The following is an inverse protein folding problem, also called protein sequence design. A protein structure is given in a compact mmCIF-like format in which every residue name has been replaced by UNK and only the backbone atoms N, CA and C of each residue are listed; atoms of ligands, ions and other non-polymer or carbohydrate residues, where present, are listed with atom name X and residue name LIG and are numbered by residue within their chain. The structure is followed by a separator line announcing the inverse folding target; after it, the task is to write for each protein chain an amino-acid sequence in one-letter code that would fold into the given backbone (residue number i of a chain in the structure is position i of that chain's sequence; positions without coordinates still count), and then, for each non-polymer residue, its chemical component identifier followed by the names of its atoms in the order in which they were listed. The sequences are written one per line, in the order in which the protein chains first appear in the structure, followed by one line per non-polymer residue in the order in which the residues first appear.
data_IF_065889456447
#
_entry.id   IF_065889456447
#
_cell.length_a   1.000
_cell.length_b   1.000
_cell.length_c   1.000
_cell.angle_alpha   90.00
_cell.angle_beta   90.00
_cell.angle_gamma   90.00
#
_symmetry.space_group_name_H-M   'P 1'
#
loop_
_entity.id
_entity.type
_entity.pdbx_description
1 polymer ?
#
# COMPACT_ATOMS: atom_id res chain seq x y z
N UNK A 1 -30.38 6.20 -35.23
CA UNK A 1 -30.59 4.86 -34.60
C UNK A 1 -30.77 3.57 -35.39
N UNK A 2 -30.15 2.61 -35.49
CA UNK A 2 -30.32 1.35 -35.86
C UNK A 2 -30.55 0.16 -35.56
N UNK A 3 -31.49 -0.60 -35.91
CA UNK A 3 -31.95 -1.44 -35.79
C UNK A 3 -31.52 -3.04 -35.33
N UNK A 4 -30.48 -2.97 -36.07
CA UNK A 4 -29.19 -4.29 -36.23
C UNK A 4 -28.15 -4.06 -36.78
N UNK A 5 -27.65 -4.55 -36.29
CA UNK A 5 -25.56 -4.46 -36.54
C UNK A 5 -25.29 -6.01 -36.96
N UNK A 6 -24.69 -5.61 -38.35
CA UNK A 6 -23.94 -6.90 -39.12
C UNK A 6 -22.57 -7.13 -38.55
N UNK A 7 -22.04 -8.16 -39.07
CA UNK A 7 -20.55 -8.76 -38.38
C UNK A 7 -20.09 -7.52 -38.94
N UNK A 8 -18.52 -6.74 -38.78
CA UNK A 8 -17.76 -6.31 -39.08
C UNK A 8 -18.36 -4.81 -38.96
N UNK A 9 -19.35 -4.27 -38.22
CA UNK A 9 -20.12 -2.90 -37.68
C UNK A 9 -19.53 -2.43 -36.82
N UNK A 10 -19.28 -1.33 -36.27
CA UNK A 10 -18.60 -0.40 -35.58
C UNK A 10 -20.03 0.01 -34.73
N UNK A 11 -20.96 0.23 -33.57
CA UNK A 11 -21.38 0.91 -33.27
C UNK A 11 -21.44 1.44 -31.34
N UNK A 12 -22.26 2.13 -31.44
CA UNK A 12 -22.13 2.67 -30.12
C UNK A 12 -23.88 2.42 -28.91
N UNK A 13 -23.46 1.62 -27.98
CA UNK A 13 -24.75 1.02 -26.93
C UNK A 13 -24.31 2.05 -25.51
N UNK A 14 -25.57 2.33 -25.06
CA UNK A 14 -25.52 2.84 -23.64
C UNK A 14 -26.18 2.16 -22.91
N UNK A 15 -26.09 1.90 -21.47
CA UNK A 15 -26.93 1.72 -20.72
C UNK A 15 -26.67 0.05 -20.43
N UNK A 16 -25.69 -0.53 -20.48
CA UNK A 16 -24.92 -1.50 -20.30
C UNK A 16 -24.41 -1.33 -18.86
N UNK A 17 -24.82 -2.20 -18.25
CA UNK A 17 -23.91 -2.40 -16.64
C UNK A 17 -23.04 -3.88 -16.65
N UNK A 18 -22.32 -3.35 -15.67
CA UNK A 18 -20.64 -4.22 -15.55
C UNK A 18 -20.12 -4.39 -16.88
N UNK A 19 -20.51 -3.68 -17.78
CA UNK A 19 -19.30 -3.55 -19.00
C UNK A 19 -17.85 -2.96 -19.12
N UNK A 20 -16.96 -3.12 -19.23
CA UNK A 20 -15.75 -2.15 -19.14
C UNK A 20 -14.93 -2.53 -20.64
N UNK A 21 -14.20 -1.47 -21.14
CA UNK A 21 -13.26 -1.90 -21.91
C UNK A 21 -12.45 -3.00 -22.12
N UNK A 22 -12.41 -3.33 -23.12
CA UNK A 22 -11.91 -4.90 -23.45
C UNK A 22 -12.92 -6.27 -23.35
N UNK A 23 -13.92 -5.74 -22.69
CA UNK A 23 -14.64 -6.60 -22.57
C UNK A 23 -15.63 -7.21 -23.72
N UNK A 24 -15.74 -8.77 -23.92
CA UNK A 24 -16.06 -9.49 -24.80
C UNK A 24 -17.78 -9.31 -25.03
N UNK A 25 -18.37 -9.09 -25.96
CA UNK A 25 -19.94 -9.32 -25.88
C UNK A 25 -20.19 -10.53 -26.60
N UNK A 26 -20.98 -11.54 -25.52
CA UNK A 26 -21.45 -12.43 -26.35
C UNK A 26 -22.89 -12.73 -26.28
N UNK A 27 -23.24 -13.78 -27.57
CA UNK A 27 -24.58 -13.63 -27.48
C UNK A 27 -25.11 -14.95 -26.64
N UNK A 28 -26.43 -15.48 -26.40
CA UNK A 28 -26.98 -15.89 -25.54
C UNK A 28 -26.09 -17.83 -25.99
N UNK A 29 -25.09 -18.57 -25.33
CA UNK A 29 -24.50 -19.67 -24.85
C UNK A 29 -23.76 -19.23 -25.74
N UNK A 30 -22.99 -18.73 -26.20
CA UNK A 30 -21.52 -17.88 -26.92
C UNK A 30 -20.85 -18.30 -25.63
N UNK A 31 -19.35 -18.72 -25.36
CA UNK A 31 -18.40 -19.07 -24.01
C UNK A 31 -17.13 -18.06 -24.85
N UNK A 32 -17.24 -17.77 -26.80
CA UNK A 32 -15.80 -17.19 -27.07
C UNK A 32 -15.91 -15.66 -25.62
N UNK A 33 -13.88 -15.47 -25.58
CA UNK A 33 -13.72 -14.31 -25.43
C UNK A 33 -12.67 -14.20 -26.22
N UNK A 34 -12.03 -12.98 -26.47
CA UNK A 34 -11.35 -12.41 -26.88
C UNK A 34 -9.92 -11.83 -25.78
N UNK A 35 -8.45 -12.48 -25.82
CA UNK A 35 -7.38 -11.77 -25.23
C UNK A 35 -8.13 -10.40 -24.62
N UNK A 36 -7.47 -10.21 -23.06
CA UNK A 36 -7.52 -9.02 -22.71
C UNK A 36 -6.59 -8.03 -23.02
N UNK A 37 -6.29 -6.86 -23.79
CA UNK A 37 -5.62 -6.00 -24.57
C UNK A 37 -4.16 -5.33 -22.89
N UNK A 38 -3.08 -6.28 -23.45
CA UNK A 38 -2.03 -5.55 -22.60
C UNK A 38 -1.76 -4.14 -22.75
N UNK A 39 -2.27 -2.84 -21.69
CA UNK A 39 -1.70 -2.06 -22.13
C UNK A 39 0.03 -1.57 -21.64
N UNK A 40 0.33 -0.65 -22.36
CA UNK A 40 2.05 0.02 -21.84
C UNK A 40 1.52 0.14 -20.30
N UNK A 41 2.98 -0.16 -19.04
CA UNK A 41 3.15 0.08 -18.14
C UNK A 41 3.26 1.99 -18.16
N UNK A 42 2.85 2.70 -17.79
CA UNK A 42 3.25 4.12 -17.25
C UNK A 42 4.33 4.62 -16.75
N UNK A 43 5.16 5.15 -17.25
CA UNK A 43 6.05 5.77 -16.80
C UNK A 43 6.66 7.56 -16.58
N UNK A 44 5.58 8.09 -16.18
CA UNK A 44 5.25 9.03 -15.49
C UNK A 44 4.54 9.22 -14.58
N UNK A 45 4.55 9.92 -13.75
CA UNK A 45 3.57 9.90 -12.07
C UNK A 45 3.55 11.55 -11.95
N UNK A 46 2.55 11.95 -11.33
CA UNK A 46 2.61 13.17 -10.48
C UNK A 46 1.62 13.05 -9.56
N UNK A 47 1.40 13.66 -8.25
CA UNK A 47 0.38 13.48 -7.53
C UNK A 47 -0.67 15.03 -7.72
N UNK A 48 -1.75 14.78 -7.72
CA UNK A 48 -3.27 15.61 -8.29
C UNK A 48 -3.71 16.01 -6.91
N UNK A 49 -3.94 17.09 -6.77
CA UNK A 49 -5.04 17.51 -5.94
C UNK A 49 -6.25 18.62 -6.44
N UNK A 50 -6.84 18.91 -6.01
CA UNK A 50 -8.12 19.82 -6.11
C UNK A 50 -7.74 21.03 -5.67
N UNK A 51 -7.75 22.14 -6.41
CA UNK A 51 -7.67 23.71 -6.14
C UNK A 51 -8.73 24.00 -4.47
N UNK A 52 -9.63 23.30 -4.28
CA UNK A 52 -10.42 23.62 -3.50
C UNK A 52 -10.47 21.77 -2.37
N UNK A 53 -10.31 21.79 -1.67
CA UNK A 53 -10.10 20.50 -0.73
C UNK A 53 -11.66 20.30 -0.63
N UNK A 54 -12.68 20.90 -0.67
CA UNK A 54 -13.93 20.52 -0.50
C UNK A 54 -14.59 19.39 -1.68
N UNK A 55 -13.66 20.37 -2.72
CA UNK A 55 -14.02 19.20 -4.36
C UNK A 55 -13.09 17.69 -4.38
N UNK A 56 -12.68 17.46 -3.18
CA UNK A 56 -11.72 15.95 -3.30
C UNK A 56 -12.72 14.69 -3.47
N UNK A 57 -13.47 14.59 -3.12
CA UNK A 57 -14.50 13.72 -3.43
C UNK A 57 -14.52 13.82 -5.60
N UNK A 58 -15.04 15.12 -5.59
CA UNK A 58 -15.96 15.05 -6.84
C UNK A 58 -14.49 14.75 -7.90
N UNK A 59 -13.06 15.06 -7.74
CA UNK A 59 -11.96 14.56 -8.40
C UNK A 59 -12.16 13.20 -8.63
N UNK A 60 -11.62 12.29 -7.15
CA UNK A 60 -12.34 11.12 -6.65
C UNK A 60 -12.69 10.26 -8.06
N UNK A 61 -14.23 10.67 -8.10
CA UNK A 61 -15.14 10.32 -9.10
C UNK A 61 -15.10 10.16 -10.55
N UNK A 62 -14.43 11.60 -11.07
CA UNK A 62 -13.66 12.13 -12.09
C UNK A 62 -12.75 11.38 -12.73
N UNK A 63 -11.55 11.25 -11.79
CA UNK A 63 -10.58 9.95 -11.99
C UNK A 63 -11.09 8.61 -12.02
N UNK A 64 -12.01 8.06 -11.34
CA UNK A 64 -12.49 7.13 -11.38
C UNK A 64 -12.64 6.33 -12.80
N UNK A 65 -14.08 8.02 -13.25
CA UNK A 65 -14.29 7.70 -14.59
C UNK A 65 -13.21 7.61 -15.42
N UNK A 66 -12.85 8.61 -15.79
CA UNK A 66 -11.41 8.62 -16.90
C UNK A 66 -10.77 7.60 -17.02
N UNK A 67 -10.21 6.80 -15.61
CA UNK A 67 -9.35 5.96 -16.22
C UNK A 67 -10.24 4.16 -16.89
N UNK A 68 -12.02 4.31 -16.60
CA UNK A 68 -12.60 3.40 -16.71
C UNK A 68 -12.75 3.68 -18.75
N UNK A 69 -12.53 5.40 -19.60
CA UNK A 69 -12.49 5.59 -20.59
C UNK A 69 -11.37 5.58 -20.74
N UNK A 70 -10.11 5.06 -20.37
CA UNK A 70 -8.31 4.87 -20.76
C UNK A 70 -7.80 4.20 -19.47
N UNK A 71 -7.52 3.27 -19.51
CA UNK A 71 -7.36 2.51 -18.92
C UNK A 71 -5.29 2.41 -18.69
N UNK A 72 -5.14 3.30 -19.63
CA UNK A 72 -3.24 3.80 -19.45
C UNK A 72 -3.40 4.92 -18.56
N UNK A 73 -4.34 5.48 -17.83
CA UNK A 73 -4.03 6.17 -16.76
C UNK A 73 -4.44 5.26 -15.59
N UNK A 74 -3.00 5.30 -14.67
CA UNK A 74 -3.24 4.56 -13.23
C UNK A 74 -3.44 5.34 -12.42
N UNK A 75 -4.84 5.04 -11.93
CA UNK A 75 -5.06 6.43 -10.15
C UNK A 75 -4.68 5.18 -8.57
N UNK A 76 -4.04 5.96 -7.98
CA UNK A 76 -3.46 5.64 -7.06
C UNK A 76 -3.68 6.14 -5.62
N UNK A 77 -4.34 5.78 -5.22
CA UNK A 77 -4.53 6.90 -3.23
C UNK A 77 -3.86 6.12 -2.28
N UNK A 78 -2.50 6.76 -2.63
CA UNK A 78 -1.61 6.59 -1.30
C UNK A 78 -1.99 7.08 0.20
N UNK A 79 -2.47 6.29 0.85
CA UNK A 79 -2.89 6.83 2.11
C UNK A 79 -1.63 7.18 3.04
N UNK A 80 -0.67 6.30 3.04
CA UNK A 80 0.04 6.36 3.71
C UNK A 80 0.50 7.87 3.48
N UNK A 81 0.94 8.46 2.37
CA UNK A 81 1.53 9.55 2.34
C UNK A 81 0.03 11.29 2.11
N UNK A 82 -0.73 10.29 1.90
CA UNK A 82 -2.10 11.31 1.53
C UNK A 82 -2.19 11.62 0.45
N UNK A 83 -1.62 11.30 -0.51
CA UNK A 83 -1.92 11.59 -1.97
C UNK A 83 -2.44 10.99 -3.16
N UNK A 84 -3.25 11.67 -4.00
CA UNK A 84 -3.56 10.58 -4.63
C UNK A 84 -2.73 10.80 -6.36
N UNK A 85 -1.96 9.88 -6.52
CA UNK A 85 -1.02 9.77 -7.70
C UNK A 85 -1.41 8.89 -8.94
N UNK A 86 -1.50 9.78 -10.15
CA UNK A 86 -1.69 9.86 -11.69
C UNK A 86 -0.69 9.60 -12.23
N UNK A 87 -0.34 7.76 -12.55
CA UNK A 87 0.64 7.27 -13.80
C UNK A 87 0.12 7.39 -15.09
N UNK A 88 0.75 7.78 -16.13
CA UNK A 88 0.42 8.29 -17.72
C UNK A 88 1.87 7.60 -18.18
N UNK A 89 1.83 7.70 -19.87
CA UNK A 89 2.45 7.27 -20.76
C UNK A 89 3.39 8.01 -20.97
N UNK A 90 3.88 10.09 -20.28
CA UNK A 90 3.97 11.19 -20.20
C UNK A 90 3.51 12.20 -19.82
N UNK A 91 4.50 13.01 -19.84
CA UNK A 91 4.43 14.60 -19.50
C UNK A 91 2.85 15.12 -20.23
N UNK A 92 3.01 14.81 -21.33
CA UNK A 92 1.60 15.08 -22.69
C UNK A 92 0.53 14.93 -21.93
N UNK A 93 0.66 13.45 -22.15
CA UNK A 93 -0.25 12.45 -21.36
C UNK A 93 -1.00 13.02 -20.01
N UNK A 94 -0.12 13.59 -19.29
CA UNK A 94 -0.96 14.13 -17.85
C UNK A 94 -1.39 15.15 -18.18
N UNK A 95 -0.89 15.84 -18.94
CA UNK A 95 -1.56 17.32 -19.53
C UNK A 95 -2.81 17.52 -20.00
N UNK A 96 -3.24 16.42 -20.88
CA UNK A 96 -4.25 16.40 -21.75
C UNK A 96 -5.23 15.62 -20.94
N UNK A 97 -4.66 15.21 -19.83
CA UNK A 97 -5.90 14.36 -18.33
C UNK A 97 -6.10 15.97 -17.37
N UNK A 98 -5.29 16.54 -17.16
CA UNK A 98 -5.68 18.14 -16.37
C UNK A 98 -6.42 18.95 -17.59
N UNK A 99 -5.94 18.87 -18.71
CA UNK A 99 -6.81 19.86 -19.41
C UNK A 99 -8.20 19.05 -19.58
N UNK A 100 -8.45 17.94 -19.48
CA UNK A 100 -9.93 17.06 -19.57
C UNK A 100 -10.45 17.52 -18.56
N UNK A 101 -10.03 17.52 -17.30
CA UNK A 101 -10.54 18.15 -16.01
C UNK A 101 -11.06 19.69 -15.92
N UNK A 102 -9.59 20.10 -16.42
CA UNK A 102 -10.32 21.52 -16.19
C UNK A 102 -11.86 22.06 -17.35
N UNK A 103 -11.51 21.42 -18.24
CA UNK A 103 -12.34 21.81 -19.50
C UNK A 103 -13.49 21.11 -19.52
N UNK A 104 -14.03 19.85 -19.26
CA UNK A 104 -14.82 19.20 -19.76
C UNK A 104 -15.24 19.29 -18.44
N UNK A 105 -15.22 18.93 -16.86
CA UNK A 105 -15.42 18.54 -15.31
C UNK A 105 -15.95 20.22 -14.83
N UNK A 106 -14.96 21.23 -15.18
CA UNK A 106 -14.68 22.68 -14.67
C UNK A 106 -14.44 22.36 -13.09
N UNK A 107 -13.43 21.76 -13.28
CA UNK A 107 -13.06 21.35 -11.63
C UNK A 107 -11.12 21.56 -12.16
N UNK A 108 -10.78 23.01 -11.07
CA UNK A 108 -9.37 23.20 -11.37
C UNK A 108 -8.68 22.42 -10.48
N UNK A 109 -7.41 22.06 -10.71
CA UNK A 109 -6.38 20.78 -10.05
C UNK A 109 -4.96 21.07 -10.34
N UNK A 110 -4.74 21.44 -9.45
CA UNK A 110 -2.89 21.09 -9.39
C UNK A 110 -1.93 19.70 -9.67
N UNK A 111 -1.38 19.76 -10.28
CA UNK A 111 0.16 18.59 -10.10
C UNK A 111 1.03 19.15 -9.12
N UNK A 112 1.20 18.39 -8.40
CA UNK A 112 2.61 18.02 -7.31
C UNK A 112 3.35 17.58 -7.52
N UNK A 113 4.66 17.14 -6.58
CA UNK A 113 5.24 16.12 -6.97
C UNK A 113 4.99 15.11 -5.83
N UNK A 114 5.38 13.92 -6.60
CA UNK A 114 4.93 12.46 -5.81
C UNK A 114 6.01 12.55 -4.77
N UNK A 115 5.34 12.48 -3.32
CA UNK A 115 5.80 12.41 -2.11
C UNK A 115 6.73 10.92 -2.37
N UNK A 116 7.74 10.52 -1.54
CA UNK A 116 8.72 9.41 -1.68
C UNK A 116 8.07 8.66 -0.33
N UNK A 117 8.22 7.67 -0.17
CA UNK A 117 7.54 6.58 1.35
C UNK A 117 8.97 6.08 1.38
N UNK A 118 10.02 7.20 2.59
CA UNK A 118 11.14 6.85 2.80
C UNK A 118 10.69 6.15 4.00
N UNK A 119 11.50 4.70 4.14
CA UNK A 119 11.78 3.79 5.12
C UNK A 119 12.56 3.84 6.23
N UNK A 120 12.29 4.17 7.15
CA UNK A 120 13.87 3.76 8.06
C UNK A 120 13.96 2.42 8.28
N UNK A 121 15.52 1.94 8.70
CA UNK A 121 15.95 0.91 9.17
C UNK A 121 16.89 1.11 10.02
N UNK A 122 17.36 -0.05 10.95
CA UNK A 122 18.63 0.41 12.14
C UNK A 122 19.95 -0.25 11.41
N UNK A 123 20.71 0.63 11.22
CA UNK A 123 22.05 -0.01 11.29
C UNK A 123 23.40 -0.55 11.63
N UNK A 124 22.79 -0.27 13.23
CA UNK A 124 23.59 -1.75 14.36
C UNK A 124 22.78 -2.07 15.34
N UNK A 125 22.84 -3.13 16.00
CA UNK A 125 22.71 -3.76 16.89
C UNK A 125 22.15 -2.96 18.12
N UNK A 126 20.93 -2.59 18.94
CA UNK A 126 20.39 -1.56 20.47
C UNK A 126 20.14 -2.69 21.24
N UNK A 127 20.17 -1.96 22.42
CA UNK A 127 19.66 -2.49 23.05
C UNK A 127 18.38 -1.91 24.25
N UNK A 128 17.26 -1.91 24.35
CA UNK A 128 16.40 -1.02 25.32
C UNK A 128 16.25 -1.83 26.07
N UNK A 129 15.61 -1.34 27.20
CA UNK A 129 14.70 -2.03 28.36
C UNK A 129 13.61 -0.73 28.70
N UNK A 130 12.17 -1.32 29.23
CA UNK A 130 11.20 -0.46 29.67
C UNK A 130 10.35 -0.95 30.84
N UNK A 131 10.45 -0.53 31.76
CA UNK A 131 9.57 -0.70 32.91
C UNK A 131 8.42 0.37 33.62
N UNK A 132 7.50 -0.37 33.16
CA UNK A 132 6.13 0.31 33.69
C UNK A 132 5.81 -0.49 35.07
N UNK A 133 5.03 0.74 35.64
CA UNK A 133 5.18 0.43 37.05
C UNK A 133 3.80 1.77 37.33
N UNK A 134 3.00 1.39 37.92
CA UNK A 134 1.73 2.67 37.96
C UNK A 134 0.74 2.02 39.06
N UNK A 135 1.08 2.52 40.31
CA UNK A 135 0.28 2.19 41.16
C UNK A 135 -0.80 3.66 41.91
N UNK A 136 -1.98 3.48 41.36
CA UNK A 136 -3.02 4.33 41.58
C UNK A 136 -3.86 4.02 41.97
N UNK A 137 -4.14 3.02 43.83
CA UNK A 137 -4.94 2.64 44.28
C UNK A 137 -5.54 1.51 43.80
N UNK A 138 -5.65 0.32 44.19
CA UNK A 138 -6.03 -1.19 44.35
C UNK A 138 -4.91 -1.75 43.33
N UNK A 139 -5.43 -3.00 42.75
CA UNK A 139 -4.25 -3.60 41.88
C UNK A 139 -3.52 -2.85 41.33
N UNK A 140 -1.86 -2.81 41.30
CA UNK A 140 -1.12 -1.83 40.23
C UNK A 140 -0.70 -2.25 38.78
N UNK A 141 -0.34 -1.60 38.08
CA UNK A 141 0.10 -2.16 36.76
C UNK A 141 1.92 -2.22 36.72
N UNK A 142 1.80 -3.53 36.63
CA UNK A 142 3.55 -3.52 36.21
C UNK A 142 4.01 -4.36 34.86
N UNK A 143 4.81 -4.15 34.30
CA UNK A 143 5.07 -5.08 33.15
C UNK A 143 6.74 -4.38 32.90
N UNK A 144 7.58 -5.41 32.69
CA UNK A 144 8.74 -5.01 32.17
C UNK A 144 9.07 -5.63 30.87
N UNK A 145 9.88 -5.65 29.91
CA UNK A 145 10.57 -5.62 28.34
C UNK A 145 11.65 -5.57 28.31
N UNK A 146 13.19 -6.17 28.27
CA UNK A 146 14.22 -5.86 27.54
C UNK A 146 13.98 -6.74 25.88
N UNK A 147 14.90 -5.54 25.48
CA UNK A 147 14.44 -6.10 24.01
C UNK A 147 16.35 -5.18 23.30
N UNK A 148 17.06 -6.50 22.34
CA UNK A 148 17.87 -6.06 21.50
C UNK A 148 17.20 -6.34 20.28
N UNK A 149 17.33 -5.28 19.40
CA UNK A 149 16.77 -4.82 18.04
C UNK A 149 18.34 -4.98 17.21
N UNK A 150 18.51 -5.55 15.99
CA UNK A 150 19.98 -5.45 14.99
C UNK A 150 19.03 -5.70 13.57
N UNK A 151 20.22 -5.39 12.52
CA UNK A 151 19.77 -4.87 11.39
C UNK A 151 19.46 -6.81 11.15
N UNK A 152 18.51 -6.91 9.89
CA UNK A 152 18.42 -8.72 9.88
C UNK A 152 18.92 -8.51 8.19
N UNK A 153 19.65 -9.81 8.08
CA UNK A 153 19.60 -10.60 6.37
C UNK A 153 19.52 -11.98 6.45
N UNK A 154 18.75 -12.22 5.53
CA UNK A 154 18.62 -13.54 5.20
C UNK A 154 19.93 -14.68 5.47
N UNK A 155 19.51 -15.61 5.81
CA UNK A 155 20.21 -16.51 6.33
C UNK A 155 21.26 -16.23 7.98
N UNK A 156 20.64 -15.33 8.34
CA UNK A 156 21.56 -14.70 10.11
C UNK A 156 20.98 -15.60 11.35
N UNK A 157 22.31 -16.29 11.42
CA UNK A 157 22.44 -17.50 12.77
C UNK A 157 21.54 -16.73 13.56
N UNK A 158 21.10 -17.83 14.08
CA UNK A 158 20.23 -17.03 15.56
C UNK A 158 21.11 -16.60 16.65
N UNK A 159 20.61 -15.66 17.27
CA UNK A 159 21.31 -14.83 18.55
C UNK A 159 21.84 -15.94 19.10
N UNK A 160 23.17 -15.87 19.68
CA UNK A 160 23.75 -16.42 20.87
C UNK A 160 23.96 -15.96 22.32
N UNK A 161 25.17 -14.63 21.78
CA UNK A 161 25.70 -13.60 22.63
C UNK A 161 25.32 -12.36 21.88
N UNK A 162 25.28 -11.20 22.75
CA UNK A 162 25.22 -10.22 22.84
C UNK A 162 26.58 -9.16 23.67
N UNK A 163 26.82 -8.22 23.21
CA UNK A 163 27.81 -7.71 24.64
C UNK A 163 27.37 -6.14 24.43
N UNK A 164 26.85 -5.47 25.31
CA UNK A 164 26.15 -3.99 25.67
C UNK A 164 27.18 -3.62 27.15
N UNK A 165 28.20 -2.41 26.66
CA UNK A 165 28.42 -1.58 27.67
C UNK A 165 29.16 -2.47 28.75
N UNK A 166 29.84 -3.30 28.18
CA UNK A 166 30.87 -4.65 28.74
C UNK A 166 30.08 -5.99 29.24
N UNK A 167 29.08 -5.47 29.23
CA UNK A 167 28.04 -6.60 29.68
C UNK A 167 27.73 -7.58 28.71
N UNK A 168 27.96 -9.02 28.93
CA UNK A 168 27.72 -10.24 28.11
C UNK A 168 25.68 -10.54 28.47
N UNK A 169 25.07 -10.87 27.61
CA UNK A 169 23.86 -11.32 27.30
C UNK A 169 23.75 -12.27 26.38
N UNK A 170 23.42 -13.44 26.93
CA UNK A 170 23.25 -14.57 26.65
C UNK A 170 21.78 -15.34 26.07
N UNK A 171 21.21 -15.32 24.91
CA UNK A 171 20.15 -15.54 24.27
C UNK A 171 19.86 -17.40 24.14
N UNK A 172 19.15 -17.63 24.96
CA UNK A 172 18.48 -18.59 25.14
C UNK A 172 16.95 -18.66 24.10
N UNK A 173 17.06 -19.41 22.81
CA UNK A 173 16.25 -18.40 21.69
C UNK A 173 15.48 -20.48 21.67
N UNK A 174 13.99 -19.91 21.89
CA UNK A 174 13.10 -20.52 22.38
C UNK A 174 12.03 -21.10 21.10
N UNK A 175 11.73 -19.32 20.47
CA UNK A 175 11.19 -19.52 19.28
C UNK A 175 11.27 -18.19 18.13
N UNK A 176 11.30 -18.82 16.96
CA UNK A 176 11.73 -17.93 16.28
C UNK A 176 10.40 -17.22 15.17
N UNK A 177 9.92 -16.08 14.60
CA UNK A 177 8.56 -15.79 14.15
C UNK A 177 8.98 -14.93 13.07
N UNK A 178 8.86 -14.76 11.54
CA UNK A 178 9.16 -14.43 10.96
C UNK A 178 7.91 -13.42 10.46
N UNK A 179 7.70 -12.12 9.95
CA UNK A 179 6.69 -11.42 9.61
C UNK A 179 7.12 -11.06 8.47
N UNK A 180 6.87 -10.72 7.42
CA UNK A 180 6.88 -10.17 6.27
C UNK A 180 5.91 -9.51 6.20
N UNK A 181 6.80 -7.85 6.30
CA UNK A 181 6.09 -6.69 6.03
C UNK A 181 5.51 -6.59 4.75
N UNK A 182 4.70 -5.20 5.11
CA UNK A 182 3.80 -4.39 3.86
C UNK A 182 4.57 -4.05 2.65
N UNK A 183 5.84 -3.44 3.12
CA UNK A 183 6.66 -2.56 1.71
C UNK A 183 8.00 -3.63 1.45
N UNK A 184 7.90 -5.09 1.72
CA UNK A 184 8.30 -5.99 1.37
C UNK A 184 9.77 -6.22 2.01
N UNK A 185 10.06 -5.60 3.46
CA UNK A 185 11.15 -5.99 4.58
C UNK A 185 10.59 -7.50 5.38
N UNK A 186 11.38 -7.59 5.85
CA UNK A 186 10.88 -8.79 6.59
C UNK A 186 11.33 -8.16 8.89
N UNK A 187 10.77 -8.42 9.54
CA UNK A 187 10.54 -8.56 11.01
C UNK A 187 10.99 -10.48 11.74
N UNK A 188 11.84 -10.33 11.85
CA UNK A 188 11.70 -11.75 12.73
C UNK A 188 11.90 -11.66 13.94
N UNK A 189 11.27 -12.22 14.79
CA UNK A 189 11.17 -12.03 16.50
C UNK A 189 11.66 -13.32 16.78
N UNK A 190 12.42 -13.17 17.42
CA UNK A 190 13.36 -14.31 18.24
C UNK A 190 12.75 -14.30 19.55
N UNK A 191 11.79 -14.64 20.19
CA UNK A 191 11.65 -15.67 22.02
C UNK A 191 12.47 -16.30 22.73
N UNK A 192 13.18 -15.02 23.50
CA UNK A 192 14.18 -15.82 24.24
C UNK A 192 13.85 -15.69 25.76
N UNK A 193 12.51 -15.69 26.08
CA UNK A 193 11.87 -15.59 27.32
C UNK A 193 11.87 -16.95 28.38
N UNK A 194 12.41 -16.73 29.40
CA UNK A 194 13.03 -18.01 30.15
C UNK A 194 12.08 -18.10 31.14
N UNK A 195 11.42 -19.26 31.99
CA UNK A 195 10.32 -19.36 32.84
C UNK A 195 9.03 -19.09 32.89
N UNK A 196 8.55 -18.45 31.53
CA UNK A 196 7.26 -17.28 31.52
C UNK A 196 7.38 -16.54 32.15
N UNK A 197 8.16 -15.64 32.30
CA UNK A 197 8.18 -14.00 33.06
C UNK A 197 7.21 -13.29 32.15
N UNK A 198 6.95 -13.68 31.00
CA UNK A 198 5.87 -12.75 30.27
C UNK A 198 4.76 -14.30 29.94
N UNK A 199 3.24 -13.55 29.95
CA UNK A 199 2.64 -14.50 29.93
C UNK A 199 2.34 -14.22 28.10
N UNK A 200 2.43 -15.39 27.12
CA UNK A 200 2.27 -15.29 25.81
C UNK A 200 0.96 -14.96 25.13
N UNK A 201 -0.02 -14.47 25.91
CA UNK A 201 -0.87 -13.53 25.47
C UNK A 201 -0.76 -11.91 25.53
N UNK A 202 0.43 -11.42 26.01
CA UNK A 202 0.87 -9.99 25.96
C UNK A 202 2.08 -10.09 24.90
N UNK A 203 2.24 -11.55 24.09
CA UNK A 203 3.34 -11.10 22.89
C UNK A 203 2.83 -10.79 21.97
N UNK A 204 1.90 -10.66 21.32
CA UNK A 204 1.13 -9.91 20.41
C UNK A 204 1.04 -8.12 20.65
N UNK A 205 1.62 -8.00 21.46
CA UNK A 205 1.17 -6.55 21.93
C UNK A 205 2.61 -6.05 22.19
N UNK A 206 3.73 -6.98 22.21
CA UNK A 206 5.48 -6.96 22.11
C UNK A 206 5.85 -6.67 20.46
N UNK A 207 4.79 -7.24 19.50
CA UNK A 207 5.39 -7.32 18.25
C UNK A 207 4.43 -6.17 17.38
#
# INVERSE_FOLDING_TARGET
EVMEMEAGDIGTTVKLKDVRRGNTLNGKGCEYRFDFIKYPEPKYRRAIKPANEADAEKLSEILARMHEEDPTWLVELSKELKQTIISGQGEFHLRTLKWRIENNDKLAVEYIEPKIPYRETITKAARADYRHKKQSGGAGQFGEVHLIIEPYYEGMPAPAIYRFGGQEYRMNVRDTQVYDLEWGGKLVFVNCIVGGAIDARFLPAIL
#
